data_IF_893231459367
#
_entry.id   IF_893231459367
#
_cell.length_a   1.000
_cell.length_b   1.000
_cell.length_c   1.000
_cell.angle_alpha   90.00
_cell.angle_beta   90.00
_cell.angle_gamma   90.00
#
_symmetry.space_group_name_H-M   'P 1'
#
loop_
_entity.id
_entity.type
_entity.pdbx_description
1 polymer ?
#
# COMPACT_ATOMS: atom_id res chain seq x y z
N UNK A 1 -20.72 10.46 -12.94
CA UNK A 1 -22.75 9.86 -12.42
C UNK A 1 -23.23 10.02 -13.56
N UNK A 2 -23.71 8.52 -14.03
CA UNK A 2 -24.51 8.13 -14.86
C UNK A 2 -25.70 7.23 -13.99
N UNK A 3 -26.94 7.28 -13.98
CA UNK A 3 -27.74 6.66 -13.66
C UNK A 3 -28.66 6.48 -14.51
N UNK A 4 -29.10 4.74 -14.80
CA UNK A 4 -30.45 4.62 -16.07
C UNK A 4 -31.15 4.67 -15.05
N UNK A 5 -32.37 5.54 -14.82
CA UNK A 5 -33.65 5.52 -14.58
C UNK A 5 -34.41 5.16 -15.20
N UNK A 6 -35.15 3.89 -14.48
CA UNK A 6 -36.51 3.40 -14.55
C UNK A 6 -37.58 3.76 -14.48
N UNK A 7 -38.76 3.75 -15.53
CA UNK A 7 -40.23 4.05 -15.47
C UNK A 7 -40.92 3.46 -14.09
N UNK A 8 -40.37 3.19 -13.33
CA UNK A 8 -41.05 2.70 -12.12
C UNK A 8 -40.68 3.63 -11.05
N UNK A 9 -39.70 4.55 -11.31
CA UNK A 9 -39.69 5.23 -9.96
C UNK A 9 -38.44 4.98 -9.12
N UNK A 10 -37.73 4.26 -9.43
CA UNK A 10 -36.79 3.38 -8.93
C UNK A 10 -35.38 3.72 -9.82
N UNK A 11 -34.29 4.46 -9.07
CA UNK A 11 -32.66 4.37 -9.85
C UNK A 11 -31.89 3.61 -8.91
N UNK A 12 -31.16 2.73 -9.91
CA UNK A 12 -29.96 2.29 -9.16
C UNK A 12 -28.75 2.97 -9.45
N UNK A 13 -27.77 3.30 -8.54
CA UNK A 13 -26.59 3.65 -8.64
C UNK A 13 -25.55 3.39 -8.36
N UNK A 14 -24.75 2.90 -9.27
CA UNK A 14 -23.08 2.28 -9.04
C UNK A 14 -22.49 3.28 -7.94
N UNK A 15 -22.31 2.96 -6.64
CA UNK A 15 -21.62 3.24 -5.62
C UNK A 15 -19.73 2.93 -5.30
N UNK A 16 -19.89 2.01 -6.34
CA UNK A 16 -18.95 1.38 -6.28
C UNK A 16 -17.28 1.95 -6.38
N UNK A 17 -17.09 3.22 -7.08
CA UNK A 17 -16.05 4.02 -6.87
C UNK A 17 -16.10 5.20 -6.05
N UNK A 18 -17.03 5.42 -5.27
CA UNK A 18 -17.21 6.16 -4.51
C UNK A 18 -16.60 5.38 -3.59
N UNK A 19 -17.05 4.13 -2.83
CA UNK A 19 -16.86 3.30 -2.24
C UNK A 19 -15.64 3.06 -2.06
N UNK A 20 -15.01 2.63 -3.21
CA UNK A 20 -13.51 2.41 -3.29
C UNK A 20 -12.39 3.80 -2.85
N UNK A 21 -13.19 4.97 -3.25
CA UNK A 21 -12.21 6.50 -2.94
C UNK A 21 -12.05 6.15 -1.52
N UNK A 22 -13.30 6.26 -0.87
CA UNK A 22 -13.20 6.37 0.53
C UNK A 22 -12.76 5.11 1.49
N UNK A 23 -12.82 3.85 0.89
CA UNK A 23 -11.86 3.03 1.66
C UNK A 23 -10.40 3.06 1.53
N UNK A 24 -10.03 3.56 0.41
CA UNK A 24 -8.40 4.05 0.23
C UNK A 24 -8.32 5.00 0.69
N UNK A 25 -8.82 6.20 1.13
CA UNK A 25 -8.56 7.42 2.10
C UNK A 25 -8.57 6.85 3.77
N UNK A 26 -9.38 5.95 3.93
CA UNK A 26 -9.00 5.11 5.63
C UNK A 26 -8.02 4.81 5.78
N UNK A 27 -7.46 3.95 4.99
CA UNK A 27 -6.53 2.86 5.17
C UNK A 27 -4.95 3.97 4.38
N UNK A 28 -5.04 4.47 3.79
CA UNK A 28 -4.37 5.73 3.60
C UNK A 28 -3.66 6.75 5.06
N UNK A 29 -4.93 7.13 5.49
CA UNK A 29 -4.94 7.72 6.63
C UNK A 29 -4.66 6.84 7.83
N UNK A 30 -4.86 5.44 8.06
CA UNK A 30 -4.63 4.88 9.08
C UNK A 30 -3.01 4.35 9.06
N UNK A 31 -2.82 4.25 7.40
CA UNK A 31 -1.65 3.47 7.63
C UNK A 31 -0.25 4.61 7.62
N UNK A 32 -0.44 5.85 6.51
CA UNK A 32 0.85 6.77 6.49
C UNK A 32 0.28 7.82 7.43
N UNK A 33 -1.22 8.07 7.44
CA UNK A 33 -1.64 9.83 8.28
C UNK A 33 -1.39 10.43 7.09
N UNK A 34 -1.61 10.39 5.70
CA UNK A 34 -1.93 10.60 4.45
C UNK A 34 -3.24 10.86 3.91
N UNK A 35 -4.00 11.65 3.10
CA UNK A 35 -5.19 11.48 2.30
C UNK A 35 -5.01 10.91 0.93
N UNK A 36 -5.77 9.95 0.52
CA UNK A 36 -5.87 8.93 -0.57
C UNK A 36 -5.25 9.82 -1.88
N UNK A 37 -5.17 10.88 -1.81
CA UNK A 37 -4.63 12.45 -3.18
C UNK A 37 -3.11 11.71 -3.27
N UNK A 38 -2.26 12.09 -2.18
CA UNK A 38 -1.28 11.03 -1.75
C UNK A 38 -0.89 9.54 -1.83
N UNK A 39 -1.46 8.96 -1.34
CA UNK A 39 -1.95 7.17 -1.10
C UNK A 39 -2.34 6.68 -2.88
N UNK A 40 -2.49 7.77 -3.78
CA UNK A 40 -3.65 7.41 -5.11
C UNK A 40 -2.80 6.67 -6.10
N UNK A 41 -1.93 6.37 -6.34
CA UNK A 41 -1.16 6.13 -7.02
C UNK A 41 -1.01 4.78 -6.83
N UNK A 42 -0.50 4.23 -5.67
CA UNK A 42 -0.22 2.77 -5.24
C UNK A 42 -1.63 1.80 -5.33
N UNK A 43 -2.87 2.66 -4.90
CA UNK A 43 -3.96 1.88 -5.45
C UNK A 43 -4.72 1.78 -6.18
N UNK A 44 -4.24 2.61 -7.21
CA UNK A 44 -4.59 2.84 -8.56
C UNK A 44 -3.83 1.15 -9.10
N UNK A 45 -2.42 1.61 -9.24
CA UNK A 45 -1.97 0.04 -9.32
C UNK A 45 -2.19 -1.12 -8.78
N UNK A 46 -2.75 -1.31 -7.86
CA UNK A 46 -3.56 -2.24 -7.19
C UNK A 46 -4.77 -2.49 -7.39
N UNK A 47 -5.40 -1.50 -8.40
CA UNK A 47 -6.74 -1.89 -8.86
C UNK A 47 -6.17 -2.45 -10.18
N UNK A 48 -5.41 -2.30 -10.57
CA UNK A 48 -4.72 -3.01 -12.19
C UNK A 48 -4.07 -4.52 -12.04
N UNK A 49 -3.35 -4.39 -10.83
CA UNK A 49 -3.00 -5.95 -10.56
C UNK A 49 -3.91 -6.17 -10.20
N UNK A 50 -5.25 -6.60 -9.26
CA UNK A 50 -6.17 -7.09 -8.72
C UNK A 50 -6.65 -7.66 -9.94
N UNK A 51 -7.01 -6.92 -11.04
CA UNK A 51 -7.31 -7.23 -12.74
C UNK A 51 -6.65 -8.68 -13.07
N UNK A 52 -5.54 -8.33 -13.19
CA UNK A 52 -4.86 -9.24 -13.91
C UNK A 52 -4.68 -10.20 -12.96
N UNK A 53 -4.57 -10.58 -11.79
CA UNK A 53 -4.33 -11.50 -10.82
C UNK A 53 -5.30 -12.44 -10.98
N UNK A 54 -6.60 -11.43 -10.61
CA UNK A 54 -8.00 -12.60 -10.58
C UNK A 54 -7.81 -13.07 -12.47
N UNK A 55 -7.61 -12.87 -13.00
CA UNK A 55 -7.76 -13.02 -14.57
C UNK A 55 -7.00 -14.37 -14.32
N UNK A 56 -5.79 -14.73 -14.04
CA UNK A 56 -4.79 -15.08 -13.60
C UNK A 56 -5.39 -16.97 -13.05
N UNK A 57 -5.69 -16.26 -11.75
CA UNK A 57 -6.80 -17.06 -10.87
C UNK A 57 -7.99 -17.73 -11.10
N UNK A 58 -8.56 -17.31 -12.23
CA UNK A 58 -9.54 -17.97 -12.28
C UNK A 58 -9.19 -18.42 -14.14
N UNK A 59 -8.14 -18.37 -14.46
CA UNK A 59 -7.99 -19.08 -16.25
C UNK A 59 -8.02 -20.15 -16.07
N UNK A 60 -7.88 -21.09 -14.84
CA UNK A 60 -7.74 -22.43 -13.77
C UNK A 60 -6.22 -23.58 -14.50
N UNK A 61 -5.34 -22.15 -14.60
CA UNK A 61 -3.89 -22.48 -15.04
C UNK A 61 -3.50 -23.40 -13.76
N UNK A 62 -3.08 -24.86 -14.35
CA UNK A 62 -2.48 -25.76 -12.84
C UNK A 62 -1.73 -25.13 -12.68
N UNK A 63 -1.23 -25.44 -11.38
CA UNK A 63 -0.10 -24.68 -10.42
C UNK A 63 1.30 -25.01 -10.91
N UNK A 64 1.55 -26.23 -12.00
CA UNK A 64 3.35 -26.23 -12.85
C UNK A 64 2.66 -25.10 -13.80
N UNK A 65 2.35 -24.18 -13.76
CA UNK A 65 2.29 -23.32 -15.26
C UNK A 65 3.06 -21.88 -14.51
N UNK A 66 3.04 -21.87 -12.73
CA UNK A 66 3.56 -20.49 -12.22
C UNK A 66 4.78 -20.75 -12.64
N UNK A 67 6.17 -21.20 -13.17
CA UNK A 67 7.09 -21.39 -13.80
C UNK A 67 7.37 -20.77 -15.05
N UNK A 68 6.63 -20.65 -15.28
CA UNK A 68 6.52 -20.19 -16.99
C UNK A 68 6.35 -18.68 -17.01
N UNK A 69 7.89 -18.25 -17.21
CA UNK A 69 6.89 -16.16 -17.78
C UNK A 69 6.65 -16.23 -18.39
N UNK A 70 4.99 -15.84 -18.13
CA UNK A 70 3.99 -15.42 -18.96
C UNK A 70 4.09 -13.80 -19.21
N UNK A 71 3.82 -13.16 -19.83
CA UNK A 71 3.36 -11.45 -20.42
C UNK A 71 2.65 -11.36 -19.48
N UNK A 72 1.94 -11.87 -18.74
CA UNK A 72 0.54 -11.26 -17.49
C UNK A 72 1.88 -11.21 -16.52
N UNK A 73 2.44 -12.49 -15.95
CA UNK A 73 3.30 -12.39 -15.09
C UNK A 73 4.19 -11.50 -14.80
N UNK A 74 5.06 -11.05 -15.95
CA UNK A 74 6.33 -10.17 -16.20
C UNK A 74 5.56 -8.81 -15.20
N UNK A 75 4.44 -8.33 -16.23
CA UNK A 75 3.47 -7.34 -15.83
C UNK A 75 3.43 -6.74 -14.56
N UNK A 76 2.74 -8.24 -13.99
CA UNK A 76 2.51 -8.50 -12.30
C UNK A 76 3.74 -7.43 -11.72
N UNK A 77 4.80 -8.40 -12.19
CA UNK A 77 5.95 -8.26 -11.46
C UNK A 77 6.38 -6.74 -11.72
N UNK A 78 6.55 -6.20 -13.14
CA UNK A 78 6.79 -4.93 -12.77
C UNK A 78 6.17 -3.65 -12.17
N UNK A 79 4.49 -4.12 -12.39
CA UNK A 79 3.80 -3.20 -11.28
C UNK A 79 4.34 -3.34 -9.69
N UNK A 80 4.38 -4.69 -8.95
CA UNK A 80 4.86 -4.63 -7.79
C UNK A 80 6.15 -3.82 -7.51
N UNK A 81 6.98 -3.81 -8.60
CA UNK A 81 8.22 -3.07 -8.19
C UNK A 81 8.45 -1.58 -8.63
N UNK A 82 7.50 -1.18 -9.21
CA UNK A 82 6.52 0.28 -9.31
C UNK A 82 6.39 0.55 -7.69
N UNK A 83 5.16 -0.38 -7.18
CA UNK A 83 4.45 -0.14 -6.21
C UNK A 83 6.10 0.23 -4.75
N UNK A 84 6.93 -1.05 -4.69
CA UNK A 84 7.91 -0.94 -3.88
C UNK A 84 8.43 -0.04 -4.17
N UNK A 85 8.96 0.76 -5.01
CA UNK A 85 9.67 1.69 -5.13
C UNK A 85 8.82 3.34 -4.76
N UNK A 86 7.75 3.65 -4.77
CA UNK A 86 6.79 4.71 -3.93
C UNK A 86 6.84 4.72 -2.78
N UNK A 87 6.66 3.08 -2.41
CA UNK A 87 6.81 2.97 -0.66
C UNK A 87 8.29 3.25 -0.08
N UNK A 88 9.18 2.74 -0.56
CA UNK A 88 10.37 3.19 -0.39
C UNK A 88 10.58 4.65 -0.43
N UNK A 89 10.05 5.68 -1.48
CA UNK A 89 10.17 6.65 -1.48
C UNK A 89 9.46 7.57 -0.36
N UNK A 90 8.60 7.13 -0.20
CA UNK A 90 8.01 7.41 1.34
C UNK A 90 7.92 7.24 2.63
N UNK A 91 8.87 5.72 2.22
CA UNK A 91 9.43 5.50 3.75
C UNK A 91 10.53 6.42 4.19
N UNK A 92 11.38 7.07 2.95
CA UNK A 92 12.28 7.45 3.10
C UNK A 92 11.95 9.26 3.45
N UNK A 93 11.17 9.51 2.83
CA UNK A 93 10.56 10.90 3.15
C UNK A 93 10.23 11.21 4.56
N UNK A 94 9.37 10.45 4.97
CA UNK A 94 8.74 10.01 6.31
C UNK A 94 10.16 9.74 7.38
N UNK A 95 10.97 9.59 7.53
CA UNK A 95 12.11 8.99 8.19
C UNK A 95 13.15 10.30 8.41
N UNK A 96 13.21 11.43 7.24
CA UNK A 96 13.52 12.77 6.99
C UNK A 96 13.01 13.89 7.99
N UNK A 97 11.68 13.43 8.02
CA UNK A 97 10.32 14.41 8.67
C UNK A 97 10.64 14.23 10.17
N UNK A 98 11.02 12.89 10.52
CA UNK A 98 10.95 11.75 12.13
C UNK A 98 12.16 12.24 12.61
N UNK A 99 12.90 13.20 12.19
CA UNK A 99 13.96 13.85 12.77
C UNK A 99 14.18 15.10 13.35
N UNK A 100 13.22 15.79 12.39
CA UNK A 100 12.62 17.49 12.81
C UNK A 100 11.98 17.30 14.10
N UNK A 101 10.87 16.43 14.65
CA UNK A 101 10.32 16.10 16.33
C UNK A 101 8.74 16.57 15.94
N UNK A 102 8.69 16.80 14.30
CA UNK A 102 7.22 17.95 13.69
C UNK A 102 6.05 16.84 13.52
N UNK A 103 5.75 15.60 13.68
CA UNK A 103 4.92 14.36 13.04
C UNK A 103 4.44 14.27 14.69
N UNK A 104 3.03 13.69 14.49
CA UNK A 104 2.47 12.88 14.96
C UNK A 104 2.86 11.78 14.45
N UNK A 105 3.21 10.81 15.48
CA UNK A 105 3.18 9.04 14.32
C UNK A 105 2.30 8.54 15.16
N UNK A 106 1.44 8.97 14.93
CA UNK A 106 0.10 7.42 15.31
C UNK A 106 0.08 7.18 14.27
N UNK A 107 -0.20 6.74 13.27
CA UNK A 107 0.23 6.14 12.12
C UNK A 107 0.40 4.71 11.98
N UNK A 108 0.14 3.93 11.61
CA UNK A 108 1.04 2.74 11.46
C UNK A 108 2.60 2.89 11.23
N UNK A 109 2.61 3.37 10.12
CA UNK A 109 4.21 3.82 9.28
C UNK A 109 4.62 4.79 10.55
N UNK A 110 4.38 5.53 11.28
CA UNK A 110 5.13 6.72 11.92
C UNK A 110 5.41 5.59 13.40
N UNK A 111 4.53 4.77 13.79
CA UNK A 111 4.79 4.11 14.94
C UNK A 111 5.95 2.45 14.64
N UNK A 112 6.06 2.10 13.42
CA UNK A 112 6.91 0.94 12.65
C UNK A 112 8.32 1.96 12.80
N UNK A 113 8.64 3.04 12.25
CA UNK A 113 9.74 3.66 12.57
C UNK A 113 10.21 3.89 13.91
N UNK A 114 9.34 4.32 14.98
CA UNK A 114 9.87 4.62 15.95
C UNK A 114 10.38 3.37 16.65
N UNK A 115 9.43 2.50 16.50
CA UNK A 115 9.88 0.99 17.27
C UNK A 115 11.61 0.56 16.63
N UNK A 116 11.80 0.53 15.30
CA UNK A 116 13.04 0.13 14.45
C UNK A 116 14.04 1.21 15.23
N UNK A 117 13.60 2.60 15.36
CA UNK A 117 14.51 3.35 16.21
C UNK A 117 14.96 2.80 17.51
N UNK A 118 14.05 2.55 18.66
CA UNK A 118 14.15 1.92 19.92
C UNK A 118 14.94 0.97 19.55
N UNK A 119 14.93 -0.11 18.69
CA UNK A 119 15.57 -1.13 18.89
C UNK A 119 16.86 -1.10 18.21
N UNK A 120 17.53 -0.18 17.10
CA UNK A 120 18.53 0.52 16.98
C UNK A 120 19.44 0.76 18.46
N UNK A 121 18.54 1.98 18.90
CA UNK A 121 19.10 2.37 20.28
C UNK A 121 19.74 1.06 21.19
N UNK A 122 18.95 -0.01 21.82
CA UNK A 122 18.98 -1.04 22.26
C UNK A 122 20.19 -1.84 22.10
N UNK A 123 20.45 -2.24 20.75
CA UNK A 123 21.69 -2.85 20.10
C UNK A 123 22.84 -2.22 20.13
N UNK A 124 22.88 -1.20 19.93
CA UNK A 124 24.10 -0.02 19.99
C UNK A 124 24.28 0.19 21.74
N UNK A 125 23.38 0.11 22.58
CA UNK A 125 23.72 -0.21 24.16
C UNK A 125 24.27 -1.52 24.58
N UNK A 126 23.36 -2.61 24.16
CA UNK A 126 24.21 -3.39 24.30
C UNK A 126 25.18 -4.09 23.72
N UNK A 127 25.47 -3.38 22.53
CA UNK A 127 27.21 -3.58 22.41
C UNK A 127 28.12 -3.38 22.77
N UNK A 128 27.71 -1.49 23.24
CA UNK A 128 28.72 -1.09 23.88
C UNK A 128 28.98 -1.65 25.76
N UNK A 129 27.80 -2.10 26.29
CA UNK A 129 28.06 -3.16 27.30
C UNK A 129 28.86 -4.06 27.33
N UNK A 130 28.69 -4.80 26.10
CA UNK A 130 29.46 -5.87 25.94
C UNK A 130 31.25 -5.41 25.74
N UNK A 131 31.90 -4.43 25.06
CA UNK A 131 33.12 -3.68 25.41
C UNK A 131 33.36 -3.55 26.81
N UNK A 132 32.88 -3.43 27.43
CA UNK A 132 33.12 -2.89 28.70
C UNK A 132 33.19 -4.09 30.06
N UNK A 133 33.36 -5.36 29.43
CA UNK A 133 33.65 -5.89 30.57
C UNK A 133 34.63 -7.14 29.29
#
# INVERSE_FOLDING_TARGET
MGGKVSRKGSCELDVAPEFQTLSGNVISLAAFGCSFKEGSRILELQKDQTKLFMRELYSGKSIKSRFIPTKESKKIVEICEKIRMLFREFIEMRKKSFGTGNTKNNDLLGLLLESNLNEESITQRAGRLQWMM
#
